data_IF_281213802697
#
_entry.id   IF_281213802697
#
_cell.length_a   1.000
_cell.length_b   1.000
_cell.length_c   1.000
_cell.angle_alpha   90.00
_cell.angle_beta   90.00
_cell.angle_gamma   90.00
#
_symmetry.space_group_name_H-M   'P 1'
#
loop_
_entity.id
_entity.type
_entity.pdbx_description
1 polymer ?
#
# COMPACT_ATOMS: atom_id res chain seq x y z
N UNK A 1 8.46 -26.06 -5.56
CA UNK A 1 8.95 -25.23 -7.09
C UNK A 1 9.84 -25.96 -7.48
N UNK A 2 10.67 -26.67 -7.88
CA UNK A 2 12.16 -26.65 -8.40
C UNK A 2 12.39 -25.78 -9.42
N UNK A 3 13.25 -24.62 -8.87
CA UNK A 3 13.58 -23.53 -9.38
C UNK A 3 15.12 -23.77 -9.92
N UNK A 4 15.50 -24.11 -10.99
CA UNK A 4 16.41 -24.20 -11.73
C UNK A 4 17.10 -22.56 -11.94
N UNK A 5 18.27 -22.15 -11.24
CA UNK A 5 18.66 -21.42 -11.66
C UNK A 5 19.81 -20.92 -12.63
N UNK A 6 19.37 -20.27 -13.35
CA UNK A 6 20.83 -20.69 -14.46
C UNK A 6 21.41 -19.41 -14.30
N UNK A 7 22.74 -19.32 -14.68
CA UNK A 7 24.28 -17.94 -14.54
C UNK A 7 24.65 -18.23 -15.90
N UNK A 8 24.24 -17.19 -16.76
CA UNK A 8 25.02 -17.39 -17.98
C UNK A 8 26.61 -16.81 -18.54
N UNK A 9 27.44 -16.94 -18.72
CA UNK A 9 28.36 -16.08 -18.99
C UNK A 9 28.98 -16.02 -20.65
N UNK A 10 28.86 -14.98 -21.13
CA UNK A 10 29.51 -15.23 -22.34
C UNK A 10 30.57 -14.03 -22.58
N UNK A 11 31.62 -14.45 -22.33
CA UNK A 11 33.02 -13.83 -22.63
C UNK A 11 33.55 -13.74 -23.71
N UNK A 12 34.54 -12.88 -24.33
CA UNK A 12 35.83 -13.02 -25.31
C UNK A 12 36.88 -14.10 -25.26
N UNK A 13 37.14 -13.75 -23.76
CA UNK A 13 38.56 -14.54 -23.31
C UNK A 13 38.09 -15.29 -22.12
N UNK A 14 38.81 -16.39 -22.10
CA UNK A 14 39.05 -17.88 -20.31
C UNK A 14 38.58 -17.31 -19.29
N UNK A 15 38.49 -18.50 -18.61
CA UNK A 15 37.76 -18.62 -17.41
C UNK A 15 38.60 -18.11 -16.22
N UNK A 16 37.72 -17.30 -15.29
CA UNK A 16 38.19 -17.08 -13.65
C UNK A 16 37.04 -17.40 -12.86
N UNK A 17 36.52 -18.74 -12.21
CA UNK A 17 35.97 -18.62 -11.52
C UNK A 17 36.11 -18.30 -9.97
N UNK A 18 35.52 -17.17 -9.99
CA UNK A 18 35.31 -16.36 -8.34
C UNK A 18 34.59 -16.88 -7.81
N UNK A 19 34.98 -17.03 -5.95
CA UNK A 19 33.85 -17.32 -5.22
C UNK A 19 33.61 -15.79 -4.61
N UNK A 20 32.20 -15.54 -5.21
CA UNK A 20 32.08 -13.89 -4.77
C UNK A 20 30.87 -13.86 -3.81
N UNK A 21 30.98 -13.03 -2.38
CA UNK A 21 30.11 -13.49 -1.41
C UNK A 21 28.17 -13.02 -2.03
N UNK A 22 27.40 -13.74 -1.60
CA UNK A 22 25.89 -13.56 -2.19
C UNK A 22 25.88 -11.82 -2.56
N UNK A 23 25.37 -12.71 -3.47
CA UNK A 23 25.01 -11.38 -4.92
C UNK A 23 23.88 -10.40 -4.22
N UNK A 24 24.46 -8.76 -4.21
CA UNK A 24 23.39 -7.81 -4.14
C UNK A 24 22.65 -8.04 -5.50
N UNK A 25 21.55 -6.95 -5.46
CA UNK A 25 20.27 -7.11 -6.65
C UNK A 25 20.86 -6.28 -7.26
N UNK A 26 21.80 -6.00 -7.31
CA UNK A 26 22.59 -5.26 -8.70
C UNK A 26 23.78 -5.69 -9.17
N UNK A 27 23.85 -6.93 -8.86
CA UNK A 27 24.55 -8.53 -9.09
C UNK A 27 24.40 -9.55 -10.28
N UNK A 28 22.44 -9.40 -10.60
CA UNK A 28 21.79 -10.61 -11.05
C UNK A 28 22.12 -10.24 -12.58
N UNK A 29 22.47 -9.51 -13.16
CA UNK A 29 22.52 -8.64 -14.70
C UNK A 29 23.63 -7.91 -15.14
N UNK A 30 24.55 -8.26 -15.88
CA UNK A 30 25.43 -7.30 -16.56
C UNK A 30 25.39 -7.62 -17.84
N UNK A 31 24.48 -6.74 -18.62
CA UNK A 31 24.23 -6.87 -20.58
C UNK A 31 24.93 -5.90 -21.46
N UNK A 32 25.36 -5.17 -20.58
CA UNK A 32 25.59 -3.55 -21.35
C UNK A 32 27.18 -3.72 -21.11
N UNK A 33 28.13 -4.64 -20.33
CA UNK A 33 29.22 -4.50 -20.49
C UNK A 33 30.00 -5.24 -21.46
N UNK A 34 30.69 -4.67 -22.28
CA UNK A 34 31.05 -4.61 -23.61
C UNK A 34 32.76 -6.06 -23.45
N UNK A 35 32.86 -6.39 -22.47
CA UNK A 35 33.71 -7.75 -22.68
C UNK A 35 32.89 -8.42 -21.45
N UNK A 36 31.96 -9.00 -21.04
CA UNK A 36 31.71 -10.17 -20.05
C UNK A 36 30.15 -9.58 -19.82
N UNK A 37 28.97 -10.58 -20.61
CA UNK A 37 27.31 -10.40 -20.64
C UNK A 37 27.02 -11.51 -19.53
N UNK A 38 26.40 -11.20 -18.72
CA UNK A 38 25.65 -12.14 -17.69
C UNK A 38 24.35 -12.18 -17.41
N UNK A 39 23.46 -12.66 -17.49
CA UNK A 39 22.74 -12.63 -16.63
C UNK A 39 22.06 -14.25 -15.76
N UNK A 40 21.09 -13.79 -14.87
CA UNK A 40 20.82 -15.13 -14.02
C UNK A 40 19.49 -15.10 -14.83
N UNK A 41 18.45 -16.81 -14.90
CA UNK A 41 17.20 -16.97 -15.05
C UNK A 41 16.72 -18.00 -14.86
N UNK A 42 15.55 -17.34 -13.97
CA UNK A 42 14.64 -18.54 -13.58
C UNK A 42 13.79 -19.24 -14.51
N UNK A 43 13.35 -20.47 -14.54
CA UNK A 43 12.21 -21.39 -15.16
C UNK A 43 10.85 -20.87 -14.49
N UNK A 44 9.87 -21.37 -15.17
CA UNK A 44 8.50 -21.38 -14.89
C UNK A 44 8.00 -22.88 -16.42
N UNK A 45 8.09 -23.86 -15.64
CA UNK A 45 7.75 -24.74 -16.49
C UNK A 45 5.91 -24.51 -16.43
N UNK A 46 5.84 -25.17 -18.11
CA UNK A 46 4.65 -26.11 -18.82
C UNK A 46 3.77 -24.24 -18.85
N UNK A 47 4.80 -23.66 -19.16
CA UNK A 47 4.20 -21.94 -19.48
C UNK A 47 4.67 -21.27 -20.71
N UNK A 48 4.09 -20.77 -21.64
CA UNK A 48 4.75 -19.77 -22.23
C UNK A 48 3.93 -18.23 -22.24
N UNK A 49 5.24 -17.02 -22.13
CA UNK A 49 4.63 -15.90 -22.59
C UNK A 49 3.97 -15.26 -23.83
N UNK A 50 2.72 -15.01 -23.43
CA UNK A 50 1.84 -14.55 -24.75
C UNK A 50 2.84 -12.87 -25.54
N UNK A 51 2.54 -13.01 -26.30
CA UNK A 51 3.27 -11.91 -27.32
C UNK A 51 3.80 -12.57 -28.07
N UNK A 52 4.24 -11.60 -29.33
CA UNK A 52 5.01 -11.62 -30.38
C UNK A 52 6.59 -11.80 -29.77
N UNK A 53 7.02 -12.97 -30.42
CA UNK A 53 8.55 -12.64 -30.56
C UNK A 53 9.08 -11.94 -31.13
N UNK A 54 10.36 -11.59 -31.22
CA UNK A 54 11.25 -10.82 -31.89
C UNK A 54 12.24 -11.70 -32.80
N UNK A 55 12.19 -13.00 -32.15
CA UNK A 55 13.01 -13.73 -33.16
C UNK A 55 12.73 -15.13 -32.75
N UNK A 56 12.88 -16.01 -33.54
CA UNK A 56 12.34 -17.58 -33.10
C UNK A 56 13.45 -18.36 -33.71
N UNK A 57 14.44 -19.34 -32.97
CA UNK A 57 14.70 -19.83 -33.54
C UNK A 57 14.30 -21.88 -32.89
N UNK A 58 15.21 -22.64 -33.45
CA UNK A 58 14.70 -23.81 -33.89
C UNK A 58 15.82 -24.81 -33.12
N UNK A 59 15.99 -25.90 -33.11
CA UNK A 59 16.42 -27.23 -32.81
C UNK A 59 17.63 -26.47 -32.07
N UNK A 60 17.82 -25.51 -30.66
CA UNK A 60 18.63 -25.20 -29.79
C UNK A 60 18.74 -25.59 -28.40
N UNK A 61 19.43 -25.73 -27.49
CA UNK A 61 19.06 -26.38 -25.97
C UNK A 61 18.64 -25.15 -25.70
N UNK A 62 17.92 -25.11 -24.18
CA UNK A 62 17.15 -24.18 -22.69
C UNK A 62 18.13 -22.82 -23.31
N UNK A 63 19.92 -23.78 -22.91
CA UNK A 63 20.83 -22.88 -22.40
C UNK A 63 21.10 -22.29 -23.49
N UNK A 64 21.34 -22.58 -24.72
CA UNK A 64 21.97 -21.85 -25.65
C UNK A 64 20.85 -20.63 -26.08
N UNK A 65 19.14 -20.90 -26.28
CA UNK A 65 18.18 -20.13 -26.07
C UNK A 65 18.32 -19.08 -25.40
N UNK A 66 18.82 -19.22 -23.65
CA UNK A 66 18.82 -17.97 -22.78
C UNK A 66 19.95 -17.39 -23.18
N UNK A 67 21.15 -17.71 -23.57
CA UNK A 67 22.65 -17.43 -23.79
C UNK A 67 22.39 -16.25 -25.11
N UNK A 68 22.00 -16.76 -26.16
CA UNK A 68 21.22 -15.54 -27.42
C UNK A 68 20.43 -14.14 -26.48
N UNK A 69 19.33 -14.77 -25.48
CA UNK A 69 18.92 -13.57 -24.99
C UNK A 69 19.79 -12.19 -24.43
N UNK A 70 20.75 -13.09 -23.65
CA UNK A 70 21.61 -12.61 -22.63
C UNK A 70 22.54 -11.44 -23.76
N UNK A 71 22.57 -11.82 -25.11
CA UNK A 71 23.52 -11.37 -26.09
C UNK A 71 22.26 -10.28 -26.95
N UNK A 72 21.29 -10.48 -26.80
CA UNK A 72 20.61 -9.11 -27.40
C UNK A 72 19.89 -8.46 -26.28
N UNK A 73 20.18 -7.26 -26.24
CA UNK A 73 20.13 -5.80 -25.43
C UNK A 73 18.60 -5.61 -25.75
N UNK A 74 17.71 -6.08 -26.43
CA UNK A 74 16.30 -6.04 -26.44
C UNK A 74 15.64 -7.20 -25.62
N UNK A 75 15.86 -8.33 -25.80
CA UNK A 75 15.56 -9.36 -25.30
C UNK A 75 15.64 -9.32 -23.73
N UNK A 76 14.42 -9.56 -23.32
CA UNK A 76 14.09 -9.80 -21.56
C UNK A 76 13.61 -11.27 -21.33
N UNK A 77 13.47 -12.15 -22.11
CA UNK A 77 12.90 -13.41 -21.48
C UNK A 77 12.96 -14.19 -22.47
N UNK A 78 12.83 -15.45 -22.19
CA UNK A 78 12.24 -16.36 -23.69
C UNK A 78 11.43 -17.40 -23.27
N UNK A 79 10.65 -18.04 -24.39
CA UNK A 79 9.87 -19.13 -24.47
C UNK A 79 10.54 -20.56 -25.44
N UNK A 80 10.97 -21.25 -24.31
CA UNK A 80 11.53 -22.45 -24.90
C UNK A 80 10.65 -23.75 -24.89
N UNK A 81 10.15 -24.49 -25.99
CA UNK A 81 9.80 -25.88 -26.45
C UNK A 81 10.97 -26.52 -26.45
N UNK A 82 10.85 -27.75 -25.26
CA UNK A 82 11.15 -29.28 -24.58
C UNK A 82 11.46 -30.17 -26.53
N UNK A 83 10.65 -30.35 -27.14
CA UNK A 83 10.15 -31.61 -27.80
C UNK A 83 11.21 -31.03 -28.91
N UNK A 84 10.93 -30.03 -29.68
CA UNK A 84 11.60 -29.26 -31.06
C UNK A 84 12.50 -28.51 -30.67
N UNK A 85 12.98 -27.91 -29.48
CA UNK A 85 13.89 -27.09 -29.08
C UNK A 85 13.68 -25.36 -30.05
N UNK A 86 12.18 -25.35 -30.01
CA UNK A 86 12.00 -24.31 -30.46
C UNK A 86 12.00 -23.22 -29.89
N UNK A 87 12.90 -21.80 -29.52
CA UNK A 87 13.10 -20.75 -28.84
C UNK A 87 12.72 -19.40 -29.05
N UNK A 88 11.98 -19.08 -29.11
CA UNK A 88 11.48 -17.38 -29.10
C UNK A 88 11.55 -16.82 -27.87
N UNK A 89 12.79 -15.27 -27.99
CA UNK A 89 13.40 -14.58 -27.71
C UNK A 89 11.99 -13.28 -27.54
N UNK A 90 11.87 -13.18 -26.37
CA UNK A 90 10.65 -12.40 -26.08
C UNK A 90 11.35 -10.98 -25.61
N UNK A 91 10.68 -9.76 -25.96
CA UNK A 91 11.17 -8.45 -25.87
C UNK A 91 10.91 -7.98 -23.95
N UNK A 92 9.64 -8.89 -23.49
CA UNK A 92 9.04 -8.66 -22.38
C UNK A 92 9.32 -9.74 -21.82
N UNK A 93 8.74 -9.13 -19.89
CA UNK A 93 9.44 -10.53 -19.70
C UNK A 93 7.65 -10.85 -18.74
N UNK A 94 7.87 -11.37 -17.59
CA UNK A 94 6.04 -12.26 -16.81
C UNK A 94 5.75 -10.53 -15.71
N UNK A 95 6.16 -9.83 -15.75
CA UNK A 95 6.24 -8.43 -14.60
C UNK A 95 5.11 -7.42 -15.76
N UNK A 96 5.07 -7.96 -17.24
CA UNK A 96 4.62 -6.61 -18.24
C UNK A 96 3.49 -7.53 -19.21
N UNK A 97 3.63 -8.87 -18.91
CA UNK A 97 2.93 -9.81 -19.84
C UNK A 97 2.56 -11.05 -19.36
N UNK A 98 1.28 -12.14 -19.65
CA UNK A 98 0.55 -12.78 -19.29
C UNK A 98 1.22 -14.06 -19.69
N UNK A 99 1.60 -14.67 -18.53
CA UNK A 99 1.83 -16.10 -18.68
C UNK A 99 1.08 -17.21 -18.81
N UNK A 100 0.69 -18.01 -19.99
CA UNK A 100 -0.46 -19.37 -20.30
C UNK A 100 0.70 -20.62 -20.06
N UNK A 101 -0.48 -20.99 -19.26
CA UNK A 101 -0.42 -22.82 -19.44
C UNK A 101 -0.20 -23.47 -20.92
N UNK A 102 1.16 -24.13 -21.10
CA UNK A 102 0.87 -24.59 -22.24
C UNK A 102 2.03 -25.94 -22.03
N UNK A 103 1.66 -26.88 -22.01
CA UNK A 103 2.50 -28.34 -21.72
C UNK A 103 3.74 -28.42 -23.04
N UNK A 104 4.75 -29.05 -22.44
CA UNK A 104 6.03 -28.77 -23.08
C UNK A 104 6.97 -27.29 -23.28
N UNK A 105 6.35 -26.07 -22.82
CA UNK A 105 6.90 -24.65 -22.66
C UNK A 105 7.76 -25.12 -21.64
N UNK A 106 8.93 -23.99 -21.75
CA UNK A 106 9.66 -23.66 -20.71
C UNK A 106 9.83 -22.22 -20.56
N UNK A 107 8.78 -21.22 -19.56
CA UNK A 107 9.36 -19.76 -19.78
C UNK A 107 10.73 -19.42 -18.60
N UNK A 108 11.79 -18.88 -19.70
CA UNK A 108 12.78 -18.74 -18.86
C UNK A 108 12.73 -17.14 -19.02
N UNK A 109 13.11 -16.30 -17.54
CA UNK A 109 13.06 -15.20 -17.41
C UNK A 109 14.20 -14.76 -16.51
N UNK A 110 14.77 -13.67 -17.08
CA UNK A 110 15.61 -13.10 -15.99
C UNK A 110 15.45 -12.65 -15.05
N UNK A 111 16.04 -13.06 -13.89
CA UNK A 111 16.06 -12.97 -12.33
C UNK A 111 16.20 -10.66 -12.13
N UNK A 112 14.74 -9.94 -11.39
CA UNK A 112 15.24 -8.95 -11.11
C UNK A 112 15.02 -8.23 -10.12
N UNK A 113 15.21 -7.63 -9.47
CA UNK A 113 14.51 -6.77 -8.40
C UNK A 113 13.52 -6.60 -8.31
N UNK A 114 12.07 -6.96 -9.20
CA UNK A 114 11.04 -7.26 -8.81
C UNK A 114 10.63 -8.46 -7.99
N UNK A 115 11.78 -9.32 -8.35
CA UNK A 115 11.48 -10.84 -7.89
C UNK A 115 10.90 -10.74 -5.78
N UNK A 116 11.46 -9.37 -5.43
CA UNK A 116 11.55 -9.36 -3.85
C UNK A 116 9.92 -8.28 -4.03
N UNK A 117 8.98 -8.48 -4.69
CA UNK A 117 7.77 -7.09 -4.74
C UNK A 117 8.09 -6.00 -3.99
N UNK A 118 8.66 -5.12 -4.56
CA UNK A 118 9.68 -4.12 -3.71
C UNK A 118 8.38 -2.99 -3.61
N UNK A 119 7.48 -3.16 -5.18
CA UNK A 119 6.28 -2.14 -5.06
C UNK A 119 5.27 -2.41 -4.20
N UNK A 120 5.14 -2.10 -2.70
CA UNK A 120 4.32 -1.93 -1.71
C UNK A 120 2.57 -1.76 -2.13
N UNK A 121 2.41 -0.70 -3.46
CA UNK A 121 1.04 -0.47 -3.71
C UNK A 121 1.45 0.16 -4.94
N UNK A 122 1.63 -0.78 -5.97
CA UNK A 122 1.74 -0.64 -7.32
C UNK A 122 2.16 -2.04 -7.79
N UNK A 123 2.52 -1.63 -9.55
CA UNK A 123 3.06 -2.78 -10.09
C UNK A 123 4.62 -2.44 -10.24
N UNK A 124 5.78 -3.57 -9.68
CA UNK A 124 6.85 -3.65 -10.44
C UNK A 124 7.13 -3.79 -11.70
N UNK A 125 7.96 -3.06 -12.38
CA UNK A 125 8.75 -2.39 -13.80
C UNK A 125 10.17 -2.72 -13.26
N UNK A 126 10.57 -3.95 -14.14
CA UNK A 126 11.70 -4.52 -14.49
C UNK A 126 12.79 -3.24 -14.84
N UNK A 127 14.01 -2.99 -14.95
CA UNK A 127 15.42 -2.49 -15.32
C UNK A 127 16.40 -3.60 -15.46
N UNK A 128 16.09 -4.39 -16.45
CA UNK A 128 16.88 -5.68 -16.74
C UNK A 128 18.28 -5.17 -16.91
N UNK A 129 18.99 -4.04 -17.54
CA UNK A 129 20.35 -3.67 -18.33
C UNK A 129 21.17 -3.30 -16.60
N UNK A 130 20.64 -2.65 -15.46
CA UNK A 130 21.19 -2.68 -14.27
C UNK A 130 20.42 -2.89 -12.68
N UNK A 131 19.68 -3.80 -12.63
CA UNK A 131 19.98 -4.61 -12.06
C UNK A 131 18.28 -4.25 -11.10
N UNK A 132 18.03 -2.54 -12.01
CA UNK A 132 16.79 -2.02 -11.05
C UNK A 132 15.40 -2.70 -11.67
N UNK A 133 14.72 -1.17 -10.63
CA UNK A 133 13.09 -1.55 -10.69
C UNK A 133 12.81 -0.17 -10.86
N UNK A 134 11.55 0.16 -11.27
CA UNK A 134 10.79 1.26 -10.99
C UNK A 134 9.30 1.16 -10.62
N UNK A 135 8.62 1.63 -9.92
CA UNK A 135 6.87 1.27 -9.62
C UNK A 135 6.20 2.37 -10.30
N UNK A 136 5.17 1.87 -10.41
CA UNK A 136 4.14 2.43 -11.32
C UNK A 136 2.89 2.40 -9.64
N UNK A 137 2.99 3.38 -9.26
CA UNK A 137 1.99 3.42 -8.15
C UNK A 137 0.79 3.55 -8.30
N UNK A 138 -0.31 2.84 -7.56
CA UNK A 138 -1.68 3.11 -7.49
C UNK A 138 -1.89 4.17 -6.64
N UNK A 139 -3.24 4.84 -7.46
CA UNK A 139 -3.85 6.31 -7.42
C UNK A 139 -3.68 6.35 -5.74
N UNK A 140 -3.79 7.27 -4.89
CA UNK A 140 -3.21 7.55 -3.57
C UNK A 140 -1.93 7.48 -3.00
N UNK A 141 -0.98 6.51 -3.93
CA UNK A 141 0.23 5.99 -2.93
C UNK A 141 1.76 6.83 -3.71
N UNK A 142 2.25 6.77 -3.06
CA UNK A 142 3.64 7.40 -3.89
C UNK A 142 5.36 7.29 -3.15
N UNK A 143 6.41 7.35 -3.67
CA UNK A 143 7.19 7.14 -3.21
C UNK A 143 8.01 5.92 -4.41
N UNK A 144 9.34 5.93 -3.96
CA UNK A 144 9.94 4.60 -4.84
C UNK A 144 9.67 3.69 -4.89
N UNK A 145 9.11 3.12 -3.63
CA UNK A 145 8.43 1.73 -3.55
C UNK A 145 6.83 1.49 -3.76
N UNK A 146 6.31 2.59 -3.83
CA UNK A 146 4.92 3.31 -3.30
C UNK A 146 3.96 2.77 -1.82
N UNK A 147 5.35 3.01 -1.40
CA UNK A 147 4.61 2.69 0.29
C UNK A 147 4.18 4.13 1.33
N UNK A 148 4.19 5.25 0.37
CA UNK A 148 3.59 6.36 0.98
C UNK A 148 2.49 6.68 0.79
N UNK A 149 1.19 7.10 1.55
CA UNK A 149 0.36 7.77 1.39
C UNK A 149 -0.36 9.20 1.22
N UNK A 150 -0.86 9.37 0.15
CA UNK A 150 -1.15 10.81 0.24
C UNK A 150 -2.01 11.40 1.10
N UNK A 151 -2.23 10.50 1.74
CA UNK A 151 -3.85 10.80 2.82
C UNK A 151 -4.67 11.35 2.84
N UNK A 152 -6.02 11.10 2.03
CA UNK A 152 -6.94 12.31 0.94
C UNK A 152 -8.22 11.71 2.25
N UNK A 153 -8.80 12.81 2.01
CA UNK A 153 -10.47 12.41 3.00
C UNK A 153 -10.95 11.20 3.39
N UNK A 154 -11.28 10.56 3.71
CA UNK A 154 -11.99 9.23 3.59
C UNK A 154 -13.37 9.30 3.43
N UNK A 155 -13.94 10.66 4.20
CA UNK A 155 -15.41 10.99 3.30
C UNK A 155 -16.68 10.87 4.63
N UNK A 156 -16.10 11.90 5.96
CA UNK A 156 -17.03 12.20 6.94
C UNK A 156 -17.59 13.11 6.28
N UNK A 157 -16.82 14.18 5.40
CA UNK A 157 -17.42 15.65 4.88
C UNK A 157 -18.48 15.04 3.91
N UNK A 158 -18.41 14.56 3.08
CA UNK A 158 -18.48 14.33 1.41
C UNK A 158 -19.41 13.31 1.48
N UNK A 159 -19.86 11.84 2.63
CA UNK A 159 -20.67 11.31 3.00
C UNK A 159 -20.66 9.93 2.27
N UNK A 160 -19.31 9.76 1.97
CA UNK A 160 -18.84 8.52 1.30
C UNK A 160 -18.72 7.41 2.75
N UNK A 161 -18.53 8.19 3.71
CA UNK A 161 -18.83 7.69 5.09
C UNK A 161 -20.32 7.84 5.61
N UNK A 162 -20.86 6.76 5.54
CA UNK A 162 -22.49 6.72 5.48
C UNK A 162 -22.78 6.41 7.31
N UNK A 163 -23.69 7.07 7.81
CA UNK A 163 -24.74 7.27 8.96
C UNK A 163 -24.22 6.08 9.95
N UNK A 164 -25.05 4.83 8.85
CA UNK A 164 -24.74 3.49 9.99
C UNK A 164 -23.49 2.84 10.47
N UNK A 165 -21.97 3.78 9.63
CA UNK A 165 -20.69 4.06 9.60
C UNK A 165 -20.35 4.54 11.45
N UNK A 166 -21.33 5.14 11.75
CA UNK A 166 -20.45 6.47 13.06
C UNK A 166 -21.80 5.67 14.14
N UNK A 167 -21.18 5.97 15.14
CA UNK A 167 -21.56 5.49 16.44
C UNK A 167 -21.11 6.57 17.61
N UNK A 168 -21.71 6.86 18.49
CA UNK A 168 -21.46 7.45 20.08
C UNK A 168 -21.76 7.06 21.23
N UNK A 169 -21.49 7.32 22.46
CA UNK A 169 -21.75 6.66 23.90
C UNK A 169 -23.01 6.97 23.94
N UNK A 170 -23.39 8.63 23.81
CA UNK A 170 -24.56 9.04 24.31
C UNK A 170 -24.69 10.05 23.03
N UNK A 171 -25.65 11.33 23.42
CA UNK A 171 -25.84 12.73 23.05
C UNK A 171 -26.91 13.46 23.75
N UNK A 172 -26.42 14.78 23.81
CA UNK A 172 -27.30 15.66 24.70
C UNK A 172 -28.54 15.39 24.54
N UNK A 173 -29.09 15.59 25.60
CA UNK A 173 -30.71 15.30 26.18
C UNK A 173 -31.12 13.75 25.61
N UNK A 174 -30.15 12.65 25.45
CA UNK A 174 -30.85 11.57 24.73
C UNK A 174 -31.58 11.72 23.52
N UNK A 175 -31.31 13.43 22.70
CA UNK A 175 -31.91 13.70 21.82
C UNK A 175 -31.16 13.08 20.53
N UNK A 176 -31.61 12.46 19.51
CA UNK A 176 -30.86 11.71 18.64
C UNK A 176 -30.27 12.70 17.48
N UNK A 177 -31.52 13.77 17.22
CA UNK A 177 -31.04 15.16 16.51
C UNK A 177 -29.60 15.71 16.71
N UNK A 178 -28.76 15.74 17.59
CA UNK A 178 -27.54 15.95 17.89
C UNK A 178 -26.44 14.56 18.14
N UNK A 179 -27.11 13.59 16.89
CA UNK A 179 -26.30 12.61 17.15
C UNK A 179 -25.52 12.43 15.81
N UNK A 180 -24.50 11.07 15.92
CA UNK A 180 -23.87 11.07 14.72
C UNK A 180 -23.20 11.92 13.84
N UNK A 181 -24.78 11.90 12.78
CA UNK A 181 -24.54 12.46 11.31
C UNK A 181 -24.22 13.76 11.66
N UNK A 182 -24.42 14.33 12.76
CA UNK A 182 -23.95 15.89 12.92
C UNK A 182 -22.24 15.93 13.27
N UNK A 183 -21.42 14.99 13.38
CA UNK A 183 -20.08 14.98 13.64
C UNK A 183 -19.47 14.85 12.41
N UNK A 184 -19.87 15.11 11.51
CA UNK A 184 -18.79 15.05 9.86
C UNK A 184 -18.10 17.07 9.80
N UNK A 185 -17.35 16.80 9.76
CA UNK A 185 -16.38 18.13 8.95
C UNK A 185 -17.23 18.92 8.69
N UNK A 186 -17.20 20.59 8.15
CA UNK A 186 -17.99 21.30 7.45
C UNK A 186 -19.10 21.34 7.77
N UNK A 187 -20.02 20.35 8.24
CA UNK A 187 -21.69 20.58 8.12
C UNK A 187 -21.97 21.72 8.92
N UNK A 188 -22.69 22.82 8.37
CA UNK A 188 -23.53 23.75 8.56
C UNK A 188 -25.02 23.91 8.16
N UNK A 189 -25.39 22.70 9.21
CA UNK A 189 -26.63 22.39 9.00
C UNK A 189 -27.38 22.01 10.38
N UNK A 190 -28.01 23.10 10.70
CA UNK A 190 -28.66 23.11 12.28
C UNK A 190 -29.19 21.78 12.61
N UNK A 191 -29.05 20.74 13.78
CA UNK A 191 -27.61 21.18 14.70
C UNK A 191 -26.44 20.55 14.34
N UNK A 192 -25.92 21.59 14.33
CA UNK A 192 -23.98 21.15 13.94
C UNK A 192 -23.42 20.61 15.08
N UNK A 193 -22.88 19.66 14.79
CA UNK A 193 -22.01 18.73 15.65
C UNK A 193 -22.53 17.93 16.32
N UNK A 194 -22.18 16.79 16.07
CA UNK A 194 -22.35 15.15 17.22
C UNK A 194 -21.86 16.33 18.96
N UNK A 195 -23.03 16.05 19.77
CA UNK A 195 -22.91 16.55 20.86
C UNK A 195 -22.99 15.29 21.74
N UNK A 196 -21.80 15.03 22.75
CA UNK A 196 -21.90 14.32 23.99
C UNK A 196 -22.81 14.82 25.10
N UNK A 197 -23.14 13.66 26.17
CA UNK A 197 -23.81 14.07 26.80
C UNK A 197 -22.53 14.64 28.52
N UNK A 198 -22.76 15.54 28.75
CA UNK A 198 -21.71 16.11 30.13
C UNK A 198 -21.52 15.30 30.97
N UNK A 199 -22.25 14.11 31.45
CA UNK A 199 -21.85 13.03 32.78
C UNK A 199 -21.71 12.11 31.95
N UNK A 200 -21.28 11.89 30.73
CA UNK A 200 -21.29 10.51 29.86
C UNK A 200 -20.08 10.10 30.72
N UNK A 201 -20.20 8.71 31.14
CA UNK A 201 -19.42 7.41 31.92
C UNK A 201 -17.57 8.18 30.98
N UNK A 202 -16.78 8.21 31.46
CA UNK A 202 -15.29 8.26 31.14
C UNK A 202 -14.89 9.08 29.59
N UNK A 203 -16.12 10.32 29.77
CA UNK A 203 -15.95 11.52 29.15
C UNK A 203 -16.73 11.42 27.70
N UNK A 204 -17.32 10.33 27.48
CA UNK A 204 -17.83 9.95 26.32
C UNK A 204 -17.19 9.78 25.03
N UNK A 205 -17.59 8.77 23.77
CA UNK A 205 -16.73 8.69 22.79
C UNK A 205 -17.89 8.67 21.49
N UNK A 206 -16.87 9.18 20.05
CA UNK A 206 -17.28 8.90 18.57
C UNK A 206 -16.75 8.00 18.26
N UNK A 207 -17.47 7.16 17.14
CA UNK A 207 -16.51 5.92 16.28
C UNK A 207 -16.90 5.68 15.15
N UNK A 208 -15.95 5.47 14.61
CA UNK A 208 -15.81 5.55 13.10
C UNK A 208 -16.01 3.95 12.31
N UNK A 209 -16.54 2.90 12.12
CA UNK A 209 -16.12 1.92 11.70
C UNK A 209 -15.76 1.87 10.10
N UNK A 210 -14.56 2.24 9.69
CA UNK A 210 -14.00 2.24 8.06
C UNK A 210 -14.52 1.51 6.88
N UNK A 211 -15.26 0.12 7.77
CA UNK A 211 -16.13 -1.28 7.30
C UNK A 211 -14.37 -1.84 6.85
N UNK A 212 -13.33 -1.47 6.48
CA UNK A 212 -12.13 -2.37 5.85
C UNK A 212 -11.08 -1.63 6.55
N UNK A 213 -10.02 -2.45 7.04
CA UNK A 213 -8.92 -1.35 7.53
C UNK A 213 -7.95 -0.46 6.70
N UNK A 214 -7.88 0.49 7.36
CA UNK A 214 -7.45 1.67 6.65
C UNK A 214 -6.21 1.93 7.02
N UNK A 215 -5.41 2.56 5.69
CA UNK A 215 -4.28 3.41 6.74
C UNK A 215 -4.46 4.67 6.86
N UNK A 216 -4.60 5.50 8.54
CA UNK A 216 -5.00 6.06 8.53
C UNK A 216 -3.69 7.59 9.06
N UNK A 217 -3.46 8.71 8.17
CA UNK A 217 -2.76 9.37 7.82
C UNK A 217 -2.59 10.77 8.94
N UNK A 218 -3.96 11.06 9.00
CA UNK A 218 -4.58 11.87 10.01
C UNK A 218 -5.79 11.88 10.37
N UNK A 219 -6.12 13.04 10.86
CA UNK A 219 -7.60 13.31 11.44
C UNK A 219 -8.27 14.81 11.47
N UNK A 220 -8.80 15.42 11.23
CA UNK A 220 -9.27 16.50 11.75
C UNK A 220 -10.49 16.84 12.41
N UNK A 221 -10.59 18.28 13.43
CA UNK A 221 -11.64 18.17 14.22
C UNK A 221 -11.87 19.61 14.22
N UNK A 222 -13.32 19.83 14.56
CA UNK A 222 -14.06 21.28 14.80
C UNK A 222 -15.01 20.94 15.83
N UNK A 223 -15.29 22.19 16.68
CA UNK A 223 -16.31 22.29 17.90
C UNK A 223 -17.72 22.24 16.66
N UNK A 224 -18.74 22.60 17.44
CA UNK A 224 -20.18 22.89 17.58
C UNK A 224 -20.31 23.77 16.20
N UNK A 225 -19.34 24.76 15.52
CA UNK A 225 -19.61 25.98 14.58
C UNK A 225 -20.49 26.67 14.96
N UNK A 226 -21.41 27.37 16.01
CA UNK A 226 -22.04 28.27 15.54
C UNK A 226 -21.25 28.78 16.59
N UNK A 227 -21.75 30.48 16.17
CA UNK A 227 -20.95 31.56 16.78
C UNK A 227 -21.33 32.13 17.90
N UNK A 228 -22.23 31.55 18.69
CA UNK A 228 -22.64 31.93 20.21
C UNK A 228 -22.81 30.90 20.88
N UNK A 229 -22.29 29.83 20.40
CA UNK A 229 -22.06 28.49 21.41
C UNK A 229 -19.96 28.70 21.42
N UNK A 230 -19.98 27.64 22.72
CA UNK A 230 -18.06 27.42 22.68
C UNK A 230 -18.07 25.85 23.23
N UNK A 231 -18.89 25.34 22.79
CA UNK A 231 -19.12 23.64 22.78
C UNK A 231 -18.02 23.49 21.83
N UNK A 232 -17.34 22.47 22.47
CA UNK A 232 -16.16 22.00 21.59
C UNK A 232 -15.34 20.79 22.55
N UNK A 233 -14.57 20.33 21.75
CA UNK A 233 -13.46 19.17 22.86
C UNK A 233 -12.27 19.65 22.89
N UNK A 234 -12.10 20.12 24.08
CA UNK A 234 -10.45 20.55 23.87
C UNK A 234 -9.33 20.10 24.14
N UNK A 235 -9.88 18.72 24.64
CA UNK A 235 -8.96 18.09 24.81
C UNK A 235 -9.04 15.99 24.83
N UNK A 236 -8.57 14.99 24.43
CA UNK A 236 -9.25 14.06 24.28
C UNK A 236 -7.90 13.01 23.60
N UNK A 237 -8.23 11.76 24.14
CA UNK A 237 -7.77 10.12 23.62
C UNK A 237 -7.84 10.00 22.27
N UNK A 238 -7.56 9.05 21.61
CA UNK A 238 -7.56 7.91 20.27
C UNK A 238 -7.49 7.12 21.16
N UNK A 239 -8.39 5.84 20.07
CA UNK A 239 -7.95 4.50 20.23
C UNK A 239 -8.74 3.61 19.15
N UNK A 240 -7.78 2.91 18.97
CA UNK A 240 -8.40 2.17 17.45
C UNK A 240 -8.45 0.43 17.79
N UNK A 241 -9.20 -0.03 17.02
CA UNK A 241 -9.69 -1.60 17.01
C UNK A 241 -9.93 -1.83 15.56
N UNK A 242 -9.55 -3.64 15.33
CA UNK A 242 -9.62 -4.46 14.30
C UNK A 242 -11.09 -5.08 14.43
N UNK A 243 -11.87 -4.92 15.51
CA UNK A 243 -12.87 -6.27 15.96
C UNK A 243 -13.65 -5.70 16.76
N UNK A 244 -13.37 -3.89 16.94
CA UNK A 244 -14.87 -3.02 17.56
C UNK A 244 -15.10 -3.77 19.46
N UNK A 245 -14.31 -4.61 19.55
CA UNK A 245 -14.19 -5.19 21.20
C UNK A 245 -12.68 -4.90 21.45
N UNK A 246 -11.86 -5.21 21.10
CA UNK A 246 -10.50 -5.09 21.35
C UNK A 246 -9.95 -3.43 21.60
N UNK A 247 -10.07 -2.72 22.35
CA UNK A 247 -9.19 -1.15 21.86
C UNK A 247 -7.90 -0.85 22.25
N UNK A 248 -7.35 -0.55 21.26
CA UNK A 248 -5.77 0.33 21.89
C UNK A 248 -5.88 1.54 21.84
N UNK A 249 -5.47 2.11 23.08
CA UNK A 249 -5.27 3.53 22.96
C UNK A 249 -3.70 3.83 22.18
N UNK A 250 -3.98 5.12 21.54
CA UNK A 250 -2.70 5.50 21.23
C UNK A 250 -1.69 6.17 22.02
N UNK A 251 -0.58 5.23 22.87
CA UNK A 251 0.29 5.88 23.83
C UNK A 251 1.35 7.44 23.44
N UNK A 252 1.91 7.91 24.55
CA UNK A 252 2.88 8.73 24.38
C UNK A 252 3.94 7.77 25.06
N UNK A 253 3.56 6.77 25.77
CA UNK A 253 4.94 6.20 26.30
C UNK A 253 4.12 4.73 26.85
N UNK A 254 4.45 3.56 27.05
CA UNK A 254 4.12 2.14 27.10
C UNK A 254 3.34 2.41 28.16
N UNK A 255 1.92 1.87 28.02
CA UNK A 255 1.07 1.62 29.05
C UNK A 255 0.19 3.16 29.48
N UNK A 256 0.96 4.27 28.77
CA UNK A 256 0.57 5.79 29.33
C UNK A 256 0.17 6.50 27.92
N UNK A 257 -1.72 6.08 27.79
CA UNK A 257 -2.56 6.87 26.66
C UNK A 257 -1.90 8.45 26.44
N UNK A 258 -2.11 8.83 25.08
CA UNK A 258 -1.75 9.93 24.98
C UNK A 258 -2.85 10.83 25.15
N UNK A 259 -2.90 12.41 25.73
CA UNK A 259 -3.96 13.40 25.09
C UNK A 259 -3.73 13.89 24.22
N UNK A 260 -4.29 13.93 23.31
CA UNK A 260 -4.22 15.14 22.27
C UNK A 260 -5.08 16.45 22.58
N UNK A 261 -4.34 17.69 21.80
CA UNK A 261 -5.48 18.83 21.93
C UNK A 261 -5.83 18.84 20.59
N UNK A 262 -7.60 18.94 21.30
CA UNK A 262 -8.44 19.40 20.83
C UNK A 262 -8.36 20.84 20.12
N UNK A 263 -10.03 21.33 20.30
CA UNK A 263 -10.14 22.62 19.26
C UNK A 263 -10.04 24.20 20.78
N UNK A 264 -9.38 25.27 20.02
CA UNK A 264 -9.54 26.07 21.14
C UNK A 264 -10.57 27.21 20.67
N UNK A 265 -11.63 26.81 19.77
CA UNK A 265 -12.39 27.67 19.32
C UNK A 265 -13.48 26.67 18.95
N UNK A 266 -15.06 26.96 18.45
CA UNK A 266 -16.01 26.09 17.91
C UNK A 266 -15.52 25.99 16.66
N UNK A 267 -15.22 26.62 15.83
CA UNK A 267 -15.25 26.76 14.38
C UNK A 267 -14.37 26.46 13.61
N UNK A 268 -12.84 26.47 14.36
CA UNK A 268 -11.63 26.36 13.53
C UNK A 268 -11.19 24.84 13.60
N UNK A 269 -10.54 24.69 12.57
CA UNK A 269 -10.63 23.04 12.18
C UNK A 269 -8.48 22.48 12.61
N UNK A 270 -8.54 22.07 14.02
CA UNK A 270 -7.35 21.35 14.22
C UNK A 270 -7.04 19.71 13.84
N UNK A 271 -6.09 19.60 12.78
CA UNK A 271 -5.64 18.65 12.44
C UNK A 271 -4.61 17.82 13.72
N UNK A 272 -4.96 16.50 13.18
CA UNK A 272 -3.71 16.00 14.65
C UNK A 272 -2.83 14.97 13.06
N UNK A 273 -1.87 14.41 12.70
CA UNK A 273 -1.13 13.88 11.84
C UNK A 273 -0.20 12.80 12.38
N UNK A 274 -0.51 11.77 11.62
CA UNK A 274 0.31 10.31 12.54
C UNK A 274 1.35 10.24 11.98
N UNK A 275 2.46 10.09 12.58
CA UNK A 275 3.54 9.51 12.06
C UNK A 275 5.01 8.70 13.09
N UNK A 276 4.96 7.17 12.79
CA UNK A 276 4.37 6.18 11.64
C UNK A 276 2.48 6.83 11.21
N UNK A 277 1.71 6.43 10.30
CA UNK A 277 0.56 5.83 10.27
C UNK A 277 -0.34 4.92 10.57
N UNK A 278 -1.24 5.18 11.21
CA UNK A 278 -2.36 4.24 11.57
C UNK A 278 -2.93 3.29 10.95
N UNK A 279 -2.73 1.74 11.36
CA UNK A 279 -3.68 0.96 10.63
C UNK A 279 -5.00 0.31 11.82
N UNK A 280 -5.90 0.52 11.28
CA UNK A 280 -7.22 -0.20 11.60
C UNK A 280 -8.54 0.20 11.25
N UNK A 281 -9.77 -0.86 11.92
CA UNK A 281 -10.50 -0.53 10.76
C UNK A 281 -11.75 0.41 11.77
N UNK A 282 -11.87 0.60 12.95
CA UNK A 282 -12.48 1.35 13.58
C UNK A 282 -11.72 2.44 14.07
N UNK A 283 -11.77 3.74 14.19
CA UNK A 283 -11.34 4.53 15.01
C UNK A 283 -12.54 5.67 15.94
N UNK A 284 -11.79 5.66 17.19
CA UNK A 284 -12.69 5.99 18.11
C UNK A 284 -11.74 7.79 18.91
N UNK A 285 -12.50 8.51 18.97
CA UNK A 285 -12.26 9.41 19.75
C UNK A 285 -12.97 9.65 21.34
N UNK A 286 -11.98 9.59 22.15
CA UNK A 286 -12.52 9.59 23.65
C UNK A 286 -12.26 11.20 24.22
N UNK A 287 -13.54 11.98 24.58
CA UNK A 287 -13.34 13.12 24.87
C UNK A 287 -12.90 13.43 26.47
N UNK A 288 -12.09 14.30 26.88
CA UNK A 288 -11.51 14.37 28.35
C UNK A 288 -11.92 15.52 28.40
N UNK A 289 -11.47 16.57 27.83
CA UNK A 289 -12.17 18.04 28.96
C UNK A 289 -12.95 18.63 27.53
N UNK A 290 -13.11 19.49 27.84
CA UNK A 290 -14.74 20.38 27.10
C UNK A 290 -14.75 21.59 27.61
N UNK A 291 -15.20 22.28 26.47
CA UNK A 291 -15.47 24.35 26.66
C UNK A 291 -16.13 24.05 27.83
N UNK A 292 -17.60 24.67 26.97
CA UNK A 292 -19.33 24.13 28.09
C UNK A 292 -19.64 22.94 27.82
N UNK A 293 -19.92 22.17 26.72
CA UNK A 293 -20.08 20.99 26.65
C UNK A 293 -19.44 20.23 25.56
N UNK A 294 -19.06 18.93 25.15
CA UNK A 294 -17.88 18.07 24.19
C UNK A 294 -19.00 17.64 23.11
N UNK A 295 -18.50 19.09 22.01
CA UNK A 295 -19.32 18.68 20.63
C UNK A 295 -18.45 18.43 19.30
N UNK A 296 -18.44 17.97 18.81
CA UNK A 296 -17.09 17.88 17.36
C UNK A 296 -17.57 17.61 16.27
N UNK A 297 -17.02 17.89 15.23
CA UNK A 297 -17.23 17.28 13.91
C UNK A 297 -15.81 16.89 13.16
N UNK A 298 -15.97 15.75 12.72
CA UNK A 298 -14.41 15.45 12.12
C UNK A 298 -14.22 15.18 11.13
N UNK A 299 -13.61 14.53 10.47
CA UNK A 299 -12.74 14.41 8.94
C UNK A 299 -11.79 12.84 9.22
N UNK A 300 -11.52 11.92 8.43
CA UNK A 300 -10.12 11.07 8.18
C UNK A 300 -10.00 10.90 7.26
N UNK A 301 -8.50 10.85 7.07
CA UNK A 301 -7.30 10.89 6.18
C UNK A 301 -6.62 9.83 6.31
N UNK A 302 -6.35 9.38 4.90
CA UNK A 302 -5.93 8.20 4.63
C UNK A 302 -6.03 7.71 3.17
N UNK A 303 -5.61 5.96 3.44
CA UNK A 303 -5.76 5.06 1.93
C UNK A 303 -6.23 4.06 2.42
N UNK A 304 -6.66 3.45 1.17
CA UNK A 304 -7.05 1.74 1.17
C UNK A 304 -6.09 1.04 1.34
N UNK A 305 -6.14 0.44 2.86
CA UNK A 305 -5.38 -1.01 2.46
C UNK A 305 -5.60 -1.82 1.34
N UNK A 306 -5.17 -2.19 0.27
CA UNK A 306 -5.23 -3.01 -0.33
C UNK A 306 -4.35 -4.35 0.13
N UNK A 307 -5.31 -5.37 0.69
CA UNK A 307 -4.80 -6.88 0.45
C UNK A 307 -4.14 -6.88 -0.92
N UNK A 308 -3.10 -7.22 -1.21
CA UNK A 308 -2.38 -7.96 -2.25
C UNK A 308 -3.40 -8.82 -3.23
N UNK A 309 -4.17 -8.19 -3.97
CA UNK A 309 -4.23 -8.81 -5.34
C UNK A 309 -3.36 -9.65 -5.42
N UNK A 310 -2.65 -10.76 -5.23
CA UNK A 310 -1.67 -11.68 -6.42
C UNK A 310 -1.99 -12.85 -5.59
N UNK A 311 -2.93 -13.45 -6.50
CA UNK A 311 -3.12 -14.99 -6.56
C UNK A 311 -3.21 -15.59 -7.68
#
# INVERSE_FOLDING_TARGET
MDARTVALVTSAVTWLCLLAPTPQASEFVSRDDPKYKFAVFDVVNDHKLEGAPMRTRYRVSDIACASQCVGEPSCSSVNYRRVDGSCDLMPTTKYNATLKWVSGFEHLFIKSACDSSPCRYGNCHPLINNGSYRCTCIKQFYGRDCDKCNGTALGMEDGRIVSAQLSQSSFYRDDPEYGTDRGRLNLDIWPMGAHLRSDDVDGGWFKIDLITTKIITAFAMQGYGRPISIDRVETFQICTSDNNNDWVFLEKSPGAPKIFPGNNNNKDTVTTTFSPPLMARYFRIVAKTCGRACALRMEIYGCEKLLNQLS
#
